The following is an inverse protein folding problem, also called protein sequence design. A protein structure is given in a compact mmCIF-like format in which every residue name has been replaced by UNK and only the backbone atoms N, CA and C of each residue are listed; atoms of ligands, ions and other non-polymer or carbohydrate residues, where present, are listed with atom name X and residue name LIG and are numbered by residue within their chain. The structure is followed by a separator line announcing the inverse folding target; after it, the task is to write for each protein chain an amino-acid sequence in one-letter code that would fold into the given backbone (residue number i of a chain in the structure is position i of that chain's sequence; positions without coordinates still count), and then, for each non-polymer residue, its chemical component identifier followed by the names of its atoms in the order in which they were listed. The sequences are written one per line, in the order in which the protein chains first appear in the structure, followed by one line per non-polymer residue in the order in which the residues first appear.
data_IF_104862106077
#
_entry.id   IF_104862106077
#
_cell.length_a   1.000
_cell.length_b   1.000
_cell.length_c   1.000
_cell.angle_alpha   90.00
_cell.angle_beta   90.00
_cell.angle_gamma   90.00
#
_symmetry.space_group_name_H-M   'P 1'
#
loop_
_entity.id
_entity.type
_entity.pdbx_description
1 polymer ?
#
# COMPACT_ATOMS: atom_id res chain seq x y z
N UNK A 1 13.73 12.48 -29.74
CA UNK A 1 12.33 12.16 -30.24
C UNK A 1 12.01 10.60 -30.49
N UNK A 2 11.11 10.01 -29.42
CA UNK A 2 11.52 8.49 -29.16
C UNK A 2 9.76 8.22 -29.33
N UNK A 3 9.49 8.16 -30.62
CA UNK A 3 7.57 7.80 -30.95
C UNK A 3 7.23 6.91 -30.35
N UNK A 4 6.72 6.71 -28.83
CA UNK A 4 6.02 5.58 -28.32
C UNK A 4 5.06 5.11 -29.45
N UNK A 5 5.27 4.02 -30.28
CA UNK A 5 4.10 3.72 -30.98
C UNK A 5 3.93 2.55 -30.63
N UNK A 6 3.33 2.62 -29.11
CA UNK A 6 2.48 1.27 -28.88
C UNK A 6 1.26 1.29 -29.75
N UNK A 7 1.23 -0.14 -29.51
CA UNK A 7 0.16 -0.66 -30.31
C UNK A 7 -1.26 0.09 -30.23
N UNK A 8 -2.47 0.19 -31.13
CA UNK A 8 -3.81 0.40 -30.66
C UNK A 8 -3.95 -0.63 -29.93
N UNK A 9 -3.62 -1.65 -29.43
CA UNK A 9 -4.49 -3.19 -28.91
C UNK A 9 -4.05 -2.94 -27.19
N UNK A 10 -2.23 -2.32 -27.03
CA UNK A 10 -1.82 -2.04 -26.01
C UNK A 10 -2.69 -0.66 -25.23
N UNK A 11 -3.22 -0.09 -25.84
CA UNK A 11 -3.74 0.81 -25.92
C UNK A 11 -5.29 1.01 -25.12
N UNK A 12 -5.83 -0.10 -25.90
CA UNK A 12 -7.12 -0.67 -25.62
C UNK A 12 -7.14 -1.69 -24.14
N UNK A 13 -6.38 -2.32 -24.15
CA UNK A 13 -5.70 -3.38 -22.98
C UNK A 13 -5.65 -2.25 -21.69
N UNK A 14 -4.87 -1.29 -21.45
CA UNK A 14 -4.60 -0.92 -20.70
C UNK A 14 -5.17 0.31 -20.26
N UNK A 15 -6.40 0.45 -21.34
CA UNK A 15 -7.70 1.29 -20.73
C UNK A 15 -8.64 0.26 -20.39
N UNK A 16 -9.09 -0.34 -20.87
CA UNK A 16 -9.49 -1.66 -19.56
C UNK A 16 -9.02 -2.25 -18.31
N UNK A 17 -7.70 -2.47 -18.09
CA UNK A 17 -7.07 -2.67 -16.64
C UNK A 17 -7.08 -1.00 -15.55
N UNK A 18 -7.17 -0.11 -16.28
CA UNK A 18 -7.46 1.06 -15.81
C UNK A 18 -8.43 1.22 -15.40
N UNK A 19 -9.57 1.26 -16.25
CA UNK A 19 -11.17 1.69 -15.29
C UNK A 19 -11.41 0.59 -14.56
N UNK A 20 -10.82 -0.89 -14.88
CA UNK A 20 -11.66 -2.12 -13.73
C UNK A 20 -10.82 -1.84 -12.11
N UNK A 21 -9.64 -1.32 -12.43
CA UNK A 21 -8.64 -0.92 -10.99
C UNK A 21 -8.47 0.07 -10.53
N UNK A 22 -8.78 1.28 -11.24
CA UNK A 22 -8.62 2.44 -10.43
C UNK A 22 -9.27 2.60 -8.80
N UNK A 23 -10.06 1.90 -9.04
CA UNK A 23 -10.89 2.14 -7.22
C UNK A 23 -10.20 1.56 -6.97
N UNK A 24 -9.83 0.44 -6.93
CA UNK A 24 -8.87 -0.94 -5.92
C UNK A 24 -7.54 0.31 -5.57
N UNK A 25 -7.20 0.64 -6.76
CA UNK A 25 -5.91 1.42 -6.14
C UNK A 25 -5.79 2.49 -6.05
N UNK A 26 -6.98 3.33 -5.75
CA UNK A 26 -7.25 4.54 -5.23
C UNK A 26 -7.67 4.12 -3.53
N UNK A 27 -8.45 3.38 -3.27
CA UNK A 27 -8.88 2.77 -2.13
C UNK A 27 -7.39 2.44 -1.33
N UNK A 28 -6.33 1.75 -1.87
CA UNK A 28 -4.82 1.33 -1.48
C UNK A 28 -4.81 2.14 -1.08
N UNK A 29 -4.53 3.81 -2.15
CA UNK A 29 -3.57 4.51 -1.34
C UNK A 29 -4.03 5.68 -0.59
N UNK A 30 -5.60 5.58 -0.40
CA UNK A 30 -6.24 6.62 0.46
C UNK A 30 -6.11 5.74 1.75
N UNK A 31 -5.44 4.26 2.02
CA UNK A 31 -5.82 3.60 3.61
C UNK A 31 -4.00 3.95 4.09
N UNK A 32 -3.17 4.96 2.68
CA UNK A 32 -1.76 4.50 2.99
C UNK A 32 -1.18 5.85 2.54
N UNK A 33 -1.43 7.23 2.21
CA UNK A 33 -1.23 8.78 2.42
C UNK A 33 -1.89 9.19 2.28
N UNK A 34 -1.87 10.51 2.58
CA UNK A 34 -2.65 11.56 3.22
C UNK A 34 -3.96 11.79 1.93
N UNK A 35 -5.38 12.07 2.14
CA UNK A 35 -6.24 12.10 1.36
C UNK A 35 -6.11 13.24 0.70
N UNK A 36 -5.75 14.07 0.55
CA UNK A 36 -5.11 15.07 -0.38
C UNK A 36 -4.19 15.14 -1.36
N UNK A 37 -3.52 13.70 -1.24
CA UNK A 37 -2.66 13.32 -2.21
C UNK A 37 -2.75 12.37 -3.24
N UNK A 38 -3.76 11.41 -2.58
CA UNK A 38 -3.71 10.12 -2.78
C UNK A 38 -4.32 9.73 -4.94
N UNK A 39 -5.34 10.75 -5.14
CA UNK A 39 -6.08 10.98 -6.29
C UNK A 39 -4.21 11.26 -7.85
N UNK A 40 -3.31 12.07 -6.72
CA UNK A 40 -2.56 12.33 -7.36
C UNK A 40 -1.25 10.74 -7.84
N UNK A 41 -1.09 10.50 -6.55
CA UNK A 41 -0.69 9.71 -6.48
C UNK A 41 -1.48 8.49 -7.58
N UNK A 42 -2.39 8.05 -7.41
CA UNK A 42 -3.32 7.11 -8.36
C UNK A 42 -2.95 7.62 -9.35
N UNK A 43 -2.88 8.39 -10.51
CA UNK A 43 -2.36 9.02 -11.83
C UNK A 43 -1.12 8.58 -11.75
N UNK A 44 0.01 8.91 -11.24
CA UNK A 44 1.64 8.59 -10.73
C UNK A 44 1.80 6.88 -11.11
N UNK A 45 0.47 5.90 -10.24
CA UNK A 45 0.62 4.45 -10.44
C UNK A 45 0.20 4.03 -11.90
N UNK A 46 -0.77 5.03 -12.51
CA UNK A 46 -0.92 4.24 -13.77
C UNK A 46 -0.15 5.04 -15.27
N UNK A 47 -0.05 6.07 -14.54
CA UNK A 47 0.82 6.82 -15.54
C UNK A 47 2.65 5.77 -15.79
N UNK A 48 2.96 5.01 -14.47
CA UNK A 48 4.02 4.02 -13.70
C UNK A 48 3.99 2.95 -14.31
N UNK A 49 2.75 2.34 -14.63
CA UNK A 49 2.03 0.92 -15.47
C UNK A 49 2.11 1.35 -16.76
N UNK A 50 1.31 2.53 -17.43
CA UNK A 50 1.58 2.30 -18.91
C UNK A 50 3.01 2.29 -18.97
N UNK A 51 4.55 3.24 -18.21
CA UNK A 51 5.52 3.17 -18.69
C UNK A 51 6.11 1.93 -18.85
N UNK A 52 5.43 1.29 -18.07
CA UNK A 52 6.19 -0.35 -17.62
C UNK A 52 5.49 -1.66 -18.39
N UNK A 53 4.09 -1.14 -18.85
CA UNK A 53 3.24 -2.53 -19.16
C UNK A 53 3.58 -3.77 -20.28
N UNK A 54 4.78 -3.02 -20.96
CA UNK A 54 5.60 -4.40 -21.51
C UNK A 54 5.90 -5.39 -20.33
N UNK A 55 6.10 -5.32 -19.21
CA UNK A 55 6.55 -6.01 -18.23
C UNK A 55 5.21 -6.74 -17.26
N UNK A 56 3.77 -6.21 -17.66
CA UNK A 56 2.90 -7.10 -16.95
C UNK A 56 2.99 -8.71 -17.93
N UNK A 57 2.61 -9.70 -17.00
CA UNK A 57 2.95 -11.12 -17.67
C UNK A 57 1.45 -11.62 -18.15
N UNK A 58 0.61 -11.31 -17.11
CA UNK A 58 -0.90 -11.67 -17.32
C UNK A 58 -1.77 -10.64 -17.15
N UNK A 59 -2.52 -10.33 -18.98
CA UNK A 59 -3.13 -8.81 -18.27
C UNK A 59 -4.46 -9.33 -17.81
N UNK A 60 -4.44 -10.89 -17.44
CA UNK A 60 -6.05 -11.07 -17.14
C UNK A 60 -5.68 -11.20 -15.41
N UNK A 61 -4.45 -11.06 -14.80
CA UNK A 61 -4.28 -10.66 -13.70
C UNK A 61 -3.35 -9.42 -13.10
N UNK A 62 -3.71 -8.20 -13.60
CA UNK A 62 -2.85 -7.47 -12.95
C UNK A 62 -3.02 -6.53 -11.89
N UNK A 63 -3.90 -6.73 -10.81
CA UNK A 63 -3.73 -6.23 -9.88
C UNK A 63 -2.41 -6.46 -9.06
N UNK A 64 -1.81 -8.02 -8.99
CA UNK A 64 -0.36 -7.82 -7.87
C UNK A 64 0.48 -7.00 -8.45
N UNK A 65 0.32 -7.02 -9.88
CA UNK A 65 1.60 -6.33 -10.47
C UNK A 65 1.51 -4.63 -10.04
N UNK A 66 0.26 -4.32 -9.88
CA UNK A 66 -0.43 -2.41 -9.99
C UNK A 66 -0.24 -2.33 -8.59
N UNK A 67 -0.37 -3.65 -7.24
CA UNK A 67 -0.15 -3.13 -6.56
C UNK A 67 1.77 -2.92 -5.93
N UNK A 68 2.42 -3.59 -6.44
CA UNK A 68 4.15 -3.64 -5.97
C UNK A 68 4.24 -2.23 -6.66
N UNK A 69 3.84 -1.30 -8.06
CA UNK A 69 4.11 -0.12 -8.34
C UNK A 69 3.47 0.56 -7.43
N UNK A 70 2.15 1.11 -6.81
CA UNK A 70 1.41 1.39 -5.85
C UNK A 70 2.05 1.74 -4.57
N UNK A 71 2.84 0.60 -3.85
CA UNK A 71 3.83 -0.23 -3.14
C UNK A 71 4.90 0.61 -3.19
N UNK A 72 5.33 1.38 -4.04
CA UNK A 72 6.96 1.52 -4.50
C UNK A 72 6.19 3.46 -4.27
N UNK A 73 5.84 3.43 -5.42
CA UNK A 73 4.93 5.02 -4.69
C UNK A 73 4.41 5.61 -3.27
N UNK A 74 4.18 4.53 -2.87
CA UNK A 74 3.59 4.70 -0.91
C UNK A 74 5.00 4.99 -0.24
N UNK A 75 6.34 3.81 -0.25
CA UNK A 75 7.78 4.02 -0.20
C UNK A 75 8.20 5.48 -0.49
N UNK A 76 7.95 5.44 -1.68
CA UNK A 76 8.50 7.21 -2.38
C UNK A 76 7.86 8.42 -1.72
N UNK A 77 6.49 8.71 -1.38
CA UNK A 77 6.02 9.30 -0.69
C UNK A 77 6.59 9.59 1.24
N UNK A 78 6.78 8.30 1.59
CA UNK A 78 7.48 8.38 2.97
C UNK A 78 8.84 8.99 2.35
N UNK A 79 9.29 7.89 1.88
CA UNK A 79 10.96 8.69 2.26
C UNK A 79 10.97 10.34 1.59
N UNK A 80 10.18 10.60 1.27
CA UNK A 80 10.33 12.03 0.66
C UNK A 80 10.05 12.90 1.99
N UNK A 81 8.95 12.70 2.93
CA UNK A 81 8.24 12.67 4.49
C UNK A 81 9.81 13.29 5.45
N UNK A 82 10.43 11.79 5.51
CA UNK A 82 11.09 11.64 6.10
C UNK A 82 12.42 12.53 5.79
N UNK A 83 12.99 12.40 5.02
CA UNK A 83 14.38 13.60 4.32
C UNK A 83 13.90 15.35 4.55
N UNK A 84 12.43 15.29 4.62
CA UNK A 84 11.96 16.68 4.87
C UNK A 84 11.59 16.74 6.54
N UNK A 85 12.11 15.75 6.98
CA UNK A 85 11.25 15.81 8.16
C UNK A 85 12.59 15.49 9.33
N UNK A 86 13.91 15.42 8.60
CA UNK A 86 15.43 15.14 9.24
C UNK A 86 15.79 16.54 8.60
N UNK A 87 14.85 17.82 8.11
CA UNK A 87 15.55 19.31 8.07
C UNK A 87 14.64 20.01 8.80
N UNK A 88 13.67 19.40 9.46
CA UNK A 88 12.57 20.24 10.78
C UNK A 88 12.40 19.28 11.88
N UNK A 89 13.53 19.10 12.25
CA UNK A 89 12.97 18.53 14.13
C UNK A 89 12.18 19.35 14.87
N UNK A 90 11.21 19.62 14.52
CA UNK A 90 9.82 19.81 15.99
C UNK A 90 8.33 19.97 15.16
N UNK A 91 7.66 19.50 15.90
CA UNK A 91 6.18 18.74 15.88
C UNK A 91 6.30 17.30 15.11
N UNK A 92 5.87 16.82 16.10
CA UNK A 92 4.87 15.56 15.68
C UNK A 92 3.72 16.04 15.25
N UNK A 93 3.25 15.01 14.31
CA UNK A 93 1.82 14.71 13.79
C UNK A 93 1.49 13.77 12.44
N UNK A 94 1.44 12.64 12.50
CA UNK A 94 1.33 12.10 11.10
C UNK A 94 -1.05 11.83 10.85
N UNK A 95 -1.32 12.84 10.59
CA UNK A 95 -2.42 12.99 10.40
C UNK A 95 -3.37 11.62 10.37
N UNK A 96 -4.51 11.70 11.01
CA UNK A 96 -5.55 10.28 11.57
C UNK A 96 -5.61 9.48 10.37
N UNK A 97 -5.85 8.68 10.50
CA UNK A 97 -6.76 7.56 9.43
C UNK A 97 -8.17 7.54 10.05
N UNK A 98 -8.62 8.50 8.68
CA UNK A 98 -10.42 8.53 9.42
C UNK A 98 -11.58 7.51 10.02
N UNK A 99 -11.92 7.67 11.15
CA UNK A 99 -12.24 7.19 12.03
C UNK A 99 -13.73 7.66 12.42
N UNK A 100 -14.59 7.15 11.33
CA UNK A 100 -16.30 7.92 11.57
C UNK A 100 -16.10 7.24 12.44
N UNK A 101 -16.90 8.05 13.73
CA UNK A 101 -18.13 7.77 14.82
C UNK A 101 -18.92 6.65 15.14
N UNK A 102 -17.77 5.72 16.46
CA UNK A 102 -18.54 4.84 17.39
C UNK A 102 -18.13 4.76 18.55
N UNK A 103 -18.24 5.28 19.52
CA UNK A 103 -16.90 5.38 20.90
C UNK A 103 -16.55 3.65 21.05
N UNK A 104 -16.94 2.66 21.34
CA UNK A 104 -16.06 1.67 21.58
C UNK A 104 -15.17 0.99 20.71
N UNK A 105 -16.18 1.02 18.83
CA UNK A 105 -15.05 1.24 17.80
C UNK A 105 -14.30 1.65 17.48
N UNK A 106 -14.28 2.96 18.18
CA UNK A 106 -13.18 4.31 17.75
C UNK A 106 -12.24 3.66 19.10
N UNK A 107 -12.34 3.42 20.06
CA UNK A 107 -10.96 2.78 20.96
C UNK A 107 -10.53 1.63 20.33
N UNK A 108 -11.08 0.71 19.58
CA UNK A 108 -10.22 -0.82 19.25
C UNK A 108 -9.58 -0.49 18.07
N UNK A 109 -10.26 0.46 16.97
CA UNK A 109 -9.19 1.46 16.02
C UNK A 109 -8.60 2.20 16.00
N UNK A 110 -8.21 2.92 17.45
CA UNK A 110 -7.35 3.64 18.01
C UNK A 110 -6.23 2.84 18.25
N UNK A 111 -6.43 1.61 19.19
CA UNK A 111 -5.39 0.64 19.21
C UNK A 111 -5.10 -0.18 18.02
N UNK A 112 -5.70 -0.41 16.99
CA UNK A 112 -5.23 -0.97 15.82
C UNK A 112 -4.49 -0.16 14.88
N UNK A 113 -4.72 1.18 15.07
CA UNK A 113 -4.13 2.32 14.34
C UNK A 113 -2.85 2.53 15.42
N UNK A 114 -2.74 2.28 16.46
CA UNK A 114 -1.83 2.63 17.11
C UNK A 114 -0.43 1.60 17.07
N UNK A 115 -1.52 0.40 17.14
CA UNK A 115 -0.13 -1.26 16.59
C UNK A 115 0.17 -1.50 15.38
N UNK A 116 -0.39 -0.98 13.66
CA UNK A 116 -0.32 -0.72 12.82
C UNK A 116 0.84 0.29 12.64
N UNK A 117 0.74 1.40 13.81
CA UNK A 117 1.85 2.61 13.46
C UNK A 117 3.39 2.07 14.35
N UNK A 118 3.06 1.24 15.19
CA UNK A 118 3.99 0.63 15.69
C UNK A 118 5.37 -0.11 14.98
N UNK A 119 4.25 -0.82 13.49
CA UNK A 119 4.91 -2.18 13.11
C UNK A 119 5.64 -1.02 11.48
N UNK A 120 6.62 -1.63 11.07
CA UNK A 120 7.62 -1.20 10.11
C UNK A 120 7.18 -1.23 9.03
N UNK A 121 6.90 -0.47 8.23
CA UNK A 121 6.21 0.02 6.96
C UNK A 121 5.77 -1.53 5.99
N UNK A 122 7.47 -2.56 6.03
CA UNK A 122 7.17 -3.64 4.95
C UNK A 122 6.47 -4.34 5.81
N UNK A 123 6.20 -4.87 7.46
CA UNK A 123 5.51 -5.38 8.04
C UNK A 123 4.07 -4.92 7.75
N UNK A 124 3.88 -3.64 7.74
CA UNK A 124 1.96 -2.86 7.66
C UNK A 124 1.52 -2.99 6.11
N UNK A 125 2.22 -3.16 5.52
CA UNK A 125 1.94 -3.33 3.82
C UNK A 125 1.59 -4.88 3.74
N UNK A 126 2.48 -5.64 4.59
CA UNK A 126 2.09 -7.49 3.68
C UNK A 126 0.84 -7.76 4.68
N UNK A 127 0.69 -7.30 5.85
CA UNK A 127 -0.47 -7.15 6.69
C UNK A 127 -2.22 -7.09 5.40
N UNK A 128 -2.14 -5.33 5.15
CA UNK A 128 -2.61 -5.07 4.54
C UNK A 128 -2.62 -5.40 2.80
N UNK A 129 -1.74 -5.97 2.25
CA UNK A 129 -2.19 -6.61 1.13
C UNK A 129 -2.79 -8.02 1.46
N UNK A 130 -2.89 -8.36 2.56
CA UNK A 130 -3.43 -10.29 2.74
C UNK A 130 -5.06 -9.68 2.86
N UNK A 131 -4.85 -8.65 3.93
CA UNK A 131 -5.93 -8.39 4.84
C UNK A 131 -7.35 -7.49 4.51
N UNK A 132 -6.46 -6.57 3.68
CA UNK A 132 -7.68 -5.26 3.06
C UNK A 132 -7.84 -6.11 1.46
N UNK A 133 -6.96 -5.88 0.55
CA UNK A 133 -6.85 -6.35 -0.40
C UNK A 133 -6.91 -7.96 -0.78
N UNK A 134 -7.00 -8.55 0.17
CA UNK A 134 -7.24 -10.35 0.39
C UNK A 134 -6.64 -10.99 -0.93
N UNK A 135 -5.36 -10.17 -1.29
CA UNK A 135 -4.62 -11.18 -1.84
C UNK A 135 -3.97 -12.74 -1.41
N UNK A 136 -3.97 -13.81 -2.29
CA UNK A 136 -3.09 -15.04 -2.03
C UNK A 136 -1.92 -15.05 -1.79
N UNK A 137 -0.80 -15.82 -1.17
CA UNK A 137 0.54 -15.59 -0.88
C UNK A 137 1.27 -15.09 -2.16
N UNK A 138 1.25 -16.16 -3.09
CA UNK A 138 1.12 -16.23 -4.58
C UNK A 138 1.53 -14.33 -5.19
N UNK A 139 0.42 -14.09 -5.08
CA UNK A 139 -0.60 -12.89 -5.19
C UNK A 139 0.62 -11.65 -4.10
N UNK A 140 1.08 -11.23 -3.63
CA UNK A 140 1.78 -10.88 -2.57
C UNK A 140 3.13 -10.67 -2.81
N UNK A 141 3.27 -12.31 -3.05
CA UNK A 141 4.71 -12.31 -3.32
C UNK A 141 5.11 -11.75 -4.78
N UNK A 142 4.46 -11.71 -5.79
CA UNK A 142 4.37 -11.12 -7.11
C UNK A 142 4.48 -9.66 -6.99
N UNK A 143 3.30 -8.58 -6.17
CA UNK A 143 3.48 -7.70 -5.43
C UNK A 143 4.76 -6.94 -5.04
N UNK A 144 5.60 -7.88 -4.26
CA UNK A 144 6.41 -7.38 -2.96
C UNK A 144 7.47 -7.73 -4.01
N UNK A 145 7.76 -8.58 -5.05
CA UNK A 145 8.76 -9.04 -5.75
C UNK A 145 10.15 -10.01 -4.80
N UNK A 146 8.80 -10.59 -4.41
CA UNK A 146 9.87 -11.50 -2.94
C UNK A 146 9.39 -13.19 -3.37
N UNK A 147 9.96 -14.19 -2.82
CA UNK A 147 9.67 -15.76 -3.05
C UNK A 147 8.16 -15.94 -1.90
N UNK A 148 7.55 -16.74 -2.46
CA UNK A 148 6.09 -17.28 -1.47
C UNK A 148 6.24 -17.63 -0.65
N UNK A 149 7.74 -18.32 -0.51
CA UNK A 149 8.23 -18.85 1.10
C UNK A 149 8.50 -17.83 1.84
N UNK A 150 9.16 -16.69 0.98
CA UNK A 150 9.56 -15.44 1.90
C UNK A 150 8.22 -14.08 2.27
N UNK A 151 7.37 -14.57 1.44
CA UNK A 151 6.24 -13.83 1.26
C UNK A 151 5.51 -14.73 3.02
N UNK A 152 5.31 -15.80 2.72
CA UNK A 152 4.63 -16.82 4.12
C UNK A 152 5.36 -16.51 5.62
N UNK A 153 7.14 -16.47 5.49
CA UNK A 153 7.54 -16.04 6.57
C UNK A 153 7.63 -14.71 7.44
N UNK A 154 7.42 -13.72 5.88
CA UNK A 154 7.04 -12.33 6.42
C UNK A 154 5.70 -11.70 7.30
N UNK A 155 4.67 -12.79 6.37
CA UNK A 155 3.38 -12.67 6.95
C UNK A 155 3.00 -13.12 8.20
N UNK A 156 3.78 -14.15 8.25
CA UNK A 156 3.83 -14.74 9.79
C UNK A 156 4.48 -13.98 10.78
N UNK A 157 5.50 -12.94 10.65
CA UNK A 157 6.55 -12.85 11.52
C UNK A 157 5.35 -11.16 11.88
N UNK A 158 4.87 -11.04 10.83
CA UNK A 158 4.33 -9.59 10.72
C UNK A 158 3.03 -9.38 11.54
N UNK A 159 2.34 -10.52 11.34
CA UNK A 159 1.17 -10.96 12.31
C UNK A 159 1.44 -10.97 13.98
N UNK A 160 2.36 -11.87 14.08
CA UNK A 160 3.22 -11.97 14.83
C UNK A 160 3.73 -10.72 15.78
N UNK A 161 3.81 -9.67 15.58
CA UNK A 161 4.15 -8.83 16.06
C UNK A 161 3.12 -7.77 15.78
N UNK A 162 2.31 -7.88 15.45
CA UNK A 162 0.69 -7.22 15.52
C UNK A 162 -0.03 -7.44 16.97
N UNK A 163 0.13 -9.28 16.61
CA UNK A 163 -0.18 -9.45 18.36
C UNK A 163 0.25 -8.95 19.11
N UNK A 164 1.84 -8.78 19.26
CA UNK A 164 2.56 -8.67 20.54
C UNK A 164 2.12 -7.11 20.97
N UNK A 165 1.95 -6.04 19.82
CA UNK A 165 1.81 -5.04 19.85
C UNK A 165 0.47 -4.78 20.85
N UNK A 166 -0.47 -5.64 20.09
CA UNK A 166 -2.07 -5.34 20.51
C UNK A 166 -1.92 -6.00 22.24
N UNK A 167 -1.25 -6.93 22.65
CA UNK A 167 -1.61 -7.85 23.83
C UNK A 167 -1.43 -6.15 25.39
N UNK A 168 -2.73 -6.50 26.17
CA UNK A 168 -3.17 -5.59 26.90
C UNK A 168 -2.00 -5.33 27.99
N UNK A 169 -0.88 -5.92 28.01
CA UNK A 169 0.16 -5.56 29.01
C UNK A 169 0.87 -4.23 28.17
N UNK A 170 1.38 -4.05 26.87
CA UNK A 170 1.98 -3.16 26.59
C UNK A 170 0.66 -2.01 26.06
N UNK A 171 -0.72 -2.25 25.71
CA UNK A 171 -1.30 -1.19 25.29
C UNK A 171 -2.00 0.00 26.42
N UNK A 172 -1.31 -0.21 27.84
CA UNK A 172 -1.76 0.41 28.78
C UNK A 172 0.33 1.12 29.24
N UNK A 173 0.87 1.09 28.56
CA UNK A 173 2.26 1.92 29.02
C UNK A 173 2.88 3.14 27.96
N UNK A 174 1.85 3.89 26.59
CA UNK A 174 2.18 4.81 26.32
C UNK A 174 1.59 6.05 26.87
#
# INVERSE_FOLDING_TARGET
MTSDSRSSQDQATFTTIYREHYPQILAYLRRRVAAAVAEEYCADVFGRAWANFSSLQDPQRPLPWLYGIAGNVVKEYYRGKSARQDRVEEEAELDQIAADDFSQVADLSLDINRALNALSFADRDIIALHAWEQLSIPDIAASLGITENNARVKLHRARTRLKEVLEPENLGRS
#
